data_IF_154210018219
#
_entry.id   IF_154210018219
#
_cell.length_a   1.000
_cell.length_b   1.000
_cell.length_c   1.000
_cell.angle_alpha   90.00
_cell.angle_beta   90.00
_cell.angle_gamma   90.00
#
_symmetry.space_group_name_H-M   'P 1'
#
loop_
_entity.id
_entity.type
_entity.pdbx_description
1 polymer ?
#
# COMPACT_ATOMS: atom_id res chain seq x y z
N UNK A 1 1.50 -19.80 13.93
CA UNK A 1 1.02 -19.93 12.35
C UNK A 1 0.17 -18.17 11.88
N UNK A 2 -0.86 -18.52 12.54
CA UNK A 2 -2.12 -17.67 12.48
C UNK A 2 -1.82 -16.30 11.75
N UNK A 3 -0.55 -15.69 12.90
CA UNK A 3 -0.64 -14.28 12.75
C UNK A 3 0.40 -13.75 11.78
N UNK A 4 0.90 -14.85 11.23
CA UNK A 4 2.10 -14.26 10.19
C UNK A 4 1.51 -13.78 8.74
N UNK A 5 0.31 -15.05 8.54
CA UNK A 5 -0.31 -15.18 7.29
C UNK A 5 -1.38 -13.95 7.02
N UNK A 6 -2.03 -13.38 8.74
CA UNK A 6 -3.30 -11.99 8.24
C UNK A 6 -2.35 -11.15 8.37
N UNK A 7 -0.46 -10.43 8.95
CA UNK A 7 0.02 -9.91 8.47
C UNK A 7 0.47 -9.25 6.73
N UNK A 8 0.35 -10.55 6.22
CA UNK A 8 0.93 -10.78 5.06
C UNK A 8 -0.38 -10.13 4.05
N UNK A 9 -1.10 -10.82 3.98
CA UNK A 9 -2.89 -10.38 3.74
C UNK A 9 -2.88 -9.29 3.75
N UNK A 10 -2.98 -8.81 4.74
CA UNK A 10 -3.10 -6.94 4.77
C UNK A 10 -1.78 -6.25 4.34
N UNK A 11 -0.71 -6.90 4.09
CA UNK A 11 0.71 -6.47 2.93
C UNK A 11 0.07 -6.33 1.41
N UNK A 12 -0.73 -7.51 1.49
CA UNK A 12 -1.52 -7.61 -0.09
C UNK A 12 -2.39 -7.01 -0.14
N UNK A 13 -2.95 -6.53 0.38
CA UNK A 13 -4.37 -5.55 0.13
C UNK A 13 -4.12 -4.47 0.06
N UNK A 14 -2.99 -3.73 1.20
CA UNK A 14 -2.50 -2.46 1.08
C UNK A 14 -1.64 -2.40 -0.42
N UNK A 15 -1.29 -3.29 -0.94
CA UNK A 15 -0.26 -3.29 -2.14
C UNK A 15 -1.47 -3.01 -3.29
N UNK A 16 -2.26 -3.68 -3.39
CA UNK A 16 -3.37 -4.15 -4.31
C UNK A 16 -4.10 -2.73 -4.55
N UNK A 17 -4.50 -2.04 -3.37
CA UNK A 17 -5.44 -0.72 -3.28
C UNK A 17 -4.63 -0.06 -3.92
N UNK A 18 -3.57 0.57 -3.52
CA UNK A 18 -2.77 1.68 -4.16
C UNK A 18 -2.21 1.19 -5.36
N UNK A 19 -2.19 0.29 -6.17
CA UNK A 19 -1.79 -0.24 -7.54
C UNK A 19 -3.23 -0.02 -8.20
N UNK A 20 -4.02 -0.82 -7.92
CA UNK A 20 -5.89 -0.03 -8.11
C UNK A 20 -6.13 1.54 -8.28
N UNK A 21 -5.48 1.87 -6.80
CA UNK A 21 -6.07 3.14 -7.43
C UNK A 21 -4.78 4.14 -8.68
N UNK A 22 -3.53 4.07 -8.40
CA UNK A 22 -2.66 4.46 -9.58
C UNK A 22 -3.30 4.17 -10.61
N UNK A 23 -4.52 2.84 -11.24
CA UNK A 23 -4.61 2.55 -12.62
C UNK A 23 -5.71 3.36 -12.59
N UNK A 24 -6.63 3.96 -11.46
CA UNK A 24 -7.60 5.07 -11.87
C UNK A 24 -7.06 6.56 -12.62
N UNK A 25 -5.89 6.52 -12.21
CA UNK A 25 -5.01 8.15 -12.26
C UNK A 25 -3.98 7.91 -13.53
N UNK A 26 -3.14 7.02 -13.85
CA UNK A 26 -2.26 7.11 -14.73
C UNK A 26 -2.67 6.07 -15.55
N UNK A 27 -1.85 6.06 -16.73
CA UNK A 27 -1.54 5.46 -17.83
C UNK A 27 -1.66 4.14 -17.79
N UNK A 28 -3.02 3.24 -17.90
CA UNK A 28 -3.11 2.46 -17.73
C UNK A 28 -1.90 1.07 -18.34
N UNK A 29 -1.34 1.45 -19.25
CA UNK A 29 -0.58 0.67 -20.31
C UNK A 29 1.16 0.80 -19.62
N UNK A 30 1.60 1.46 -18.71
CA UNK A 30 2.48 1.23 -18.32
C UNK A 30 2.31 0.56 -17.18
N UNK A 31 3.54 0.02 -16.52
CA UNK A 31 3.53 -1.18 -15.25
C UNK A 31 3.84 0.32 -14.58
N UNK A 32 2.13 -0.17 -13.27
CA UNK A 32 1.94 0.84 -12.38
C UNK A 32 2.35 0.26 -11.14
N UNK A 33 2.57 -1.37 -10.35
CA UNK A 33 3.31 -1.53 -9.44
C UNK A 33 4.64 -0.98 -9.45
N UNK A 34 5.35 -0.85 -10.49
CA UNK A 34 6.90 -0.68 -10.36
C UNK A 34 6.89 1.06 -10.26
N UNK A 35 6.05 1.79 -11.23
CA UNK A 35 5.94 2.90 -10.78
C UNK A 35 5.69 4.03 -9.73
N UNK A 36 4.77 3.05 -8.98
CA UNK A 36 4.21 3.31 -7.73
C UNK A 36 5.64 2.92 -6.30
N UNK A 37 5.54 1.17 -6.55
CA UNK A 37 7.18 1.78 -5.78
C UNK A 37 8.16 2.19 -5.91
N UNK A 38 8.92 2.35 -7.13
CA UNK A 38 9.97 3.38 -7.33
C UNK A 38 9.81 4.48 -7.19
N UNK A 39 8.23 5.23 -6.92
CA UNK A 39 8.47 6.70 -6.43
C UNK A 39 8.54 6.62 -4.97
N UNK A 40 7.76 5.94 -4.40
CA UNK A 40 8.07 5.77 -2.88
C UNK A 40 8.93 4.61 -2.11
N UNK A 41 9.82 4.04 -2.50
CA UNK A 41 10.82 3.14 -2.27
C UNK A 41 12.11 4.01 -1.15
N UNK A 42 12.13 5.52 -1.29
CA UNK A 42 12.83 6.24 -0.27
C UNK A 42 11.59 7.56 0.54
N UNK A 43 11.00 7.84 -0.15
CA UNK A 43 9.94 8.72 0.62
C UNK A 43 8.74 8.12 -0.07
N UNK A 44 7.86 7.88 0.91
CA UNK A 44 6.35 7.56 0.46
C UNK A 44 5.50 8.85 0.08
N UNK A 45 5.84 10.08 0.75
CA UNK A 45 5.19 11.43 0.58
C UNK A 45 5.05 11.62 -1.08
N UNK A 46 6.39 11.10 -1.90
CA UNK A 46 6.39 11.44 -3.32
C UNK A 46 4.91 10.77 -3.96
N UNK A 47 4.09 9.99 -3.83
CA UNK A 47 2.54 9.29 -3.92
C UNK A 47 2.20 10.66 -4.62
N UNK A 48 1.81 11.83 -3.51
CA UNK A 48 1.25 12.99 -3.60
C UNK A 48 1.38 13.49 -4.61
N UNK A 49 2.82 13.73 -5.00
CA UNK A 49 3.08 14.33 -6.40
C UNK A 49 2.68 13.32 -7.53
N UNK A 50 3.15 11.90 -7.86
CA UNK A 50 2.62 10.97 -8.76
C UNK A 50 1.15 11.31 -9.05
N UNK A 51 0.69 10.84 -7.88
CA UNK A 51 -0.93 11.30 -8.44
C UNK A 51 -1.75 11.93 -8.46
N UNK A 52 -0.56 13.66 -7.93
CA UNK A 52 -1.79 14.73 -8.07
C UNK A 52 -2.75 14.93 -7.13
N UNK A 53 -2.92 14.58 -5.85
CA UNK A 53 -3.96 14.63 -5.23
C UNK A 53 -3.67 14.71 -3.82
N UNK A 54 -2.90 15.71 -3.53
CA UNK A 54 -2.33 16.10 -2.46
C UNK A 54 -2.36 15.06 -1.17
N UNK A 55 -2.07 13.82 -1.13
CA UNK A 55 -1.34 12.51 -0.83
C UNK A 55 -3.27 12.21 0.06
N UNK A 56 -3.81 11.91 -0.96
CA UNK A 56 -5.58 11.29 -0.93
C UNK A 56 -5.27 9.77 -1.16
N UNK A 57 -4.50 9.11 -2.55
CA UNK A 57 -3.84 8.20 -2.05
C UNK A 57 -2.96 7.39 -1.38
N UNK A 58 -1.81 8.27 -0.45
CA UNK A 58 -1.00 7.50 0.44
C UNK A 58 -2.13 7.36 1.74
N UNK A 59 -2.38 8.26 2.44
CA UNK A 59 -3.59 8.51 3.41
C UNK A 59 -4.52 7.58 3.31
N UNK A 60 -5.58 7.30 2.50
CA UNK A 60 -7.39 6.97 2.24
C UNK A 60 -6.86 5.37 1.73
N UNK A 61 -6.01 5.29 1.12
CA UNK A 61 -5.79 4.13 0.08
C UNK A 61 -4.92 2.96 0.19
N UNK A 62 -3.76 3.50 1.42
CA UNK A 62 -2.78 2.95 1.64
C UNK A 62 -2.42 2.34 3.11
N UNK A 63 -2.47 4.54 3.73
CA UNK A 63 -2.38 3.97 5.20
C UNK A 63 -3.59 3.73 6.14
N UNK A 64 -4.93 4.58 5.78
CA UNK A 64 -5.94 3.97 6.44
C UNK A 64 -6.90 2.18 6.44
N UNK A 65 -6.39 1.56 4.91
CA UNK A 65 -6.38 0.60 5.20
C UNK A 65 -5.48 -0.30 5.93
N UNK A 66 -4.24 -0.53 5.90
CA UNK A 66 -3.57 -0.90 7.27
C UNK A 66 -4.22 -0.38 8.49
N UNK A 67 -4.32 0.28 8.75
CA UNK A 67 -4.63 0.88 10.01
C UNK A 67 -6.21 0.61 10.47
N UNK A 68 -6.59 0.64 9.67
CA UNK A 68 -8.34 -0.52 9.46
C UNK A 68 -8.09 -1.76 10.20
N UNK A 69 -7.16 -2.55 9.47
CA UNK A 69 -7.16 -3.77 9.52
C UNK A 69 -6.35 -4.19 11.11
N UNK A 70 -5.12 -3.32 11.20
CA UNK A 70 -4.54 -3.37 12.77
C UNK A 70 -5.41 -2.96 13.83
N UNK A 71 -6.89 -2.46 13.84
CA UNK A 71 -7.45 -1.64 14.64
C UNK A 71 -8.66 -3.11 14.87
N UNK A 72 -9.11 -3.83 13.85
CA UNK A 72 -9.80 -4.40 13.84
C UNK A 72 -9.29 -6.01 14.36
N UNK A 73 -8.54 -6.23 13.89
CA UNK A 73 -7.33 -7.85 14.34
C UNK A 73 -6.54 -7.94 15.40
N UNK A 74 -6.05 -6.60 15.73
CA UNK A 74 -5.68 -6.59 17.32
C UNK A 74 -6.28 -5.80 18.69
N UNK A 75 -7.41 -5.42 17.78
CA UNK A 75 -8.20 -4.27 18.61
C UNK A 75 -7.92 -3.18 19.66
N UNK A 76 -6.57 -2.46 18.76
CA UNK A 76 -5.94 -1.07 18.84
C UNK A 76 -6.80 -0.08 19.18
N UNK A 77 -5.88 1.08 19.70
CA UNK A 77 -7.17 2.23 19.90
C UNK A 77 -6.32 3.03 18.57
N UNK A 78 -6.53 4.31 18.31
CA UNK A 78 -6.42 5.09 17.15
C UNK A 78 -4.76 5.53 17.02
N UNK A 79 -3.98 5.56 18.48
CA UNK A 79 -2.82 6.13 18.59
C UNK A 79 -1.71 4.62 18.14
N UNK A 80 -1.97 3.82 19.24
CA UNK A 80 -1.39 2.78 18.88
C UNK A 80 -1.41 2.27 17.21
N UNK A 81 -2.71 2.61 16.65
CA UNK A 81 -2.81 1.47 15.80
C UNK A 81 -2.12 2.47 14.43
N UNK A 82 -1.70 4.32 14.60
CA UNK A 82 -1.14 5.05 13.64
C UNK A 82 0.71 4.77 13.80
N UNK A 83 1.07 4.45 14.99
CA UNK A 83 2.58 3.78 15.15
C UNK A 83 2.56 2.91 14.32
N UNK A 84 1.84 1.34 14.26
CA UNK A 84 1.97 0.39 13.90
C UNK A 84 1.84 0.34 12.36
N UNK A 85 0.92 0.97 11.84
CA UNK A 85 0.17 1.72 10.71
C UNK A 85 1.93 2.07 9.77
N UNK A 86 2.75 2.97 10.33
CA UNK A 86 3.50 3.30 9.14
C UNK A 86 4.72 2.45 9.45
N UNK A 87 4.62 1.48 10.72
CA UNK A 87 5.57 0.34 9.95
C UNK A 87 5.04 -0.72 9.23
N UNK A 88 4.01 -0.73 9.18
CA UNK A 88 3.04 -1.98 8.46
C UNK A 88 2.79 -1.17 7.04
N UNK A 89 2.97 -0.15 6.99
CA UNK A 89 3.56 0.91 5.28
C UNK A 89 4.59 0.77 4.78
N UNK A 90 5.66 0.67 5.83
CA UNK A 90 7.07 0.32 5.17
C UNK A 90 7.15 -1.31 4.61
N UNK A 91 6.63 -2.07 5.45
CA UNK A 91 7.08 -3.61 5.33
C UNK A 91 5.70 -3.69 3.92
N UNK A 92 5.05 -3.38 3.35
CA UNK A 92 4.27 -3.21 2.57
C UNK A 92 4.87 -2.57 1.14
N UNK A 93 5.39 -1.40 1.15
CA UNK A 93 6.33 -0.73 0.11
C UNK A 93 7.55 -2.21 -0.37
N UNK A 94 8.57 -2.28 0.73
CA UNK A 94 9.30 -3.39 0.76
C UNK A 94 8.96 -4.82 -0.03
N UNK A 95 7.44 -5.02 0.41
CA UNK A 95 7.28 -6.63 -0.30
C UNK A 95 6.66 -5.69 -1.45
N UNK A 96 6.08 -4.97 -2.31
CA UNK A 96 5.45 -4.33 -3.23
C UNK A 96 6.61 -4.35 -4.33
N UNK A 97 8.00 -3.63 -3.58
CA UNK A 97 9.32 -4.05 -4.24
C UNK A 97 10.11 -5.06 -4.91
N UNK A 98 9.63 -6.03 -4.15
CA UNK A 98 10.06 -7.64 -3.91
C UNK A 98 9.07 -8.55 -5.51
N UNK A 99 7.57 -7.67 -5.22
CA UNK A 99 6.67 -8.59 -5.87
C UNK A 99 6.22 -7.54 -7.18
N UNK A 100 6.87 -7.11 -7.64
CA UNK A 100 5.96 -6.21 -8.57
C UNK A 100 5.62 -6.48 -9.83
N UNK A 101 6.38 -7.87 -10.34
CA UNK A 101 5.80 -8.34 -11.46
C UNK A 101 4.58 -8.84 -11.29
N UNK A 102 4.18 -9.74 -9.83
CA UNK A 102 2.80 -10.35 -9.03
C UNK A 102 1.74 -9.48 -9.43
N UNK A 103 2.03 -8.11 -8.52
CA UNK A 103 0.97 -7.10 -9.03
C UNK A 103 0.44 -6.50 -10.06
N UNK A 104 1.67 -6.17 -10.86
CA UNK A 104 1.42 -5.98 -12.29
C UNK A 104 0.51 -7.02 -13.01
N UNK A 105 0.87 -8.20 -12.91
CA UNK A 105 0.32 -9.28 -13.81
C UNK A 105 -1.56 -9.39 -13.08
N UNK A 106 -1.59 -9.10 -11.77
CA UNK A 106 -2.69 -9.28 -10.93
C UNK A 106 -3.74 -8.62 -11.68
N UNK A 107 -3.30 -7.34 -11.51
CA UNK A 107 -3.44 -6.01 -12.46
C UNK A 107 -4.61 -6.05 -13.58
N UNK A 108 -3.99 -6.30 -14.66
CA UNK A 108 -4.07 -6.51 -15.80
C UNK A 108 -4.55 -7.76 -16.35
N UNK A 109 -4.68 -8.90 -15.51
CA UNK A 109 -5.44 -10.56 -16.08
C UNK A 109 -6.81 -10.24 -15.89
#
# INVERSE_FOLDING_TARGET
MAKKNMRQEIIIDMDEFIVTYAATLLDPNKNLSKLVYDTAKEDITKWDDLFHDQGFGRKNKFLNIGRGYLRDALNLDAEEAEKQGDQLAKEAIEYLGKHTDFFENWRTD
#
